data_IF_986632432046
#
_entry.id   IF_986632432046
#
_cell.length_a   1.000
_cell.length_b   1.000
_cell.length_c   1.000
_cell.angle_alpha   90.00
_cell.angle_beta   90.00
_cell.angle_gamma   90.00
#
_symmetry.space_group_name_H-M   'P 1'
#
loop_
_entity.id
_entity.type
_entity.pdbx_description
1 polymer ?
#
# COMPACT_ATOMS: atom_id res chain seq x y z
N UNK A 1 44.60 17.96 -8.95
CA UNK A 1 44.40 16.44 -8.06
C UNK A 1 44.21 16.44 -6.73
N UNK A 2 42.92 16.48 -6.18
CA UNK A 2 42.52 16.80 -4.38
C UNK A 2 41.23 15.78 -4.86
N UNK A 3 41.67 14.29 -4.34
CA UNK A 3 39.98 13.45 -4.66
C UNK A 3 39.59 13.26 -3.34
N UNK A 4 38.65 14.00 -2.93
CA UNK A 4 37.57 13.89 -1.07
C UNK A 4 36.65 15.25 -1.48
N UNK A 5 35.69 14.41 -2.28
CA UNK A 5 34.40 14.82 -2.67
C UNK A 5 33.72 13.64 -2.17
N UNK A 6 33.33 12.81 -1.34
CA UNK A 6 32.15 11.64 -0.47
C UNK A 6 31.24 12.21 -1.61
N UNK A 7 31.05 11.03 -2.10
CA UNK A 7 29.55 10.97 -2.90
C UNK A 7 28.26 11.05 -1.65
N UNK A 8 27.57 12.12 -1.59
CA UNK A 8 26.64 12.60 -0.99
C UNK A 8 25.49 11.76 -1.19
N UNK A 9 25.22 10.37 -0.58
CA UNK A 9 23.99 9.89 -0.39
C UNK A 9 22.77 10.73 0.13
N UNK A 10 22.56 10.36 -1.06
CA UNK A 10 21.23 10.93 -1.45
C UNK A 10 20.45 9.93 0.27
N UNK A 11 20.29 11.04 0.73
CA UNK A 11 18.98 10.51 1.63
C UNK A 11 17.87 10.78 0.84
N UNK A 12 16.77 9.35 0.71
CA UNK A 12 15.77 9.28 0.62
C UNK A 12 15.14 9.58 1.66
N UNK A 13 15.08 10.88 1.70
CA UNK A 13 13.88 11.71 2.34
C UNK A 13 12.48 11.06 2.40
N UNK A 14 12.33 9.88 2.86
CA UNK A 14 10.81 9.57 2.22
C UNK A 14 9.51 10.70 2.77
N UNK A 15 10.05 11.32 2.04
CA UNK A 15 8.46 12.54 2.26
C UNK A 15 7.39 11.54 1.40
N UNK A 16 7.02 10.45 2.46
CA UNK A 16 5.55 10.02 2.10
C UNK A 16 4.76 11.20 2.31
N UNK A 17 3.90 11.28 1.55
CA UNK A 17 3.06 12.45 1.35
C UNK A 17 1.86 11.99 2.70
N UNK A 18 1.30 13.12 3.37
CA UNK A 18 0.52 12.66 4.93
C UNK A 18 -0.40 12.22 4.17
N UNK A 19 -0.77 11.22 3.65
CA UNK A 19 -2.04 10.60 3.04
C UNK A 19 -2.87 10.17 4.18
N UNK A 20 -2.41 9.87 5.09
CA UNK A 20 -2.95 9.60 6.35
C UNK A 20 -3.94 10.46 6.88
N UNK A 21 -3.74 11.59 6.95
CA UNK A 21 -4.45 13.09 7.73
C UNK A 21 -5.32 13.29 6.06
N UNK A 22 -5.45 13.20 5.21
CA UNK A 22 -6.25 13.76 4.28
C UNK A 22 -7.57 12.38 3.56
N UNK A 23 -6.58 11.10 4.16
CA UNK A 23 -7.90 9.95 4.18
C UNK A 23 -9.06 10.08 4.89
N UNK A 24 -8.44 10.09 6.58
CA UNK A 24 -8.97 9.94 7.80
C UNK A 24 -9.83 11.70 7.98
N UNK A 25 -9.92 12.62 7.90
CA UNK A 25 -10.85 13.60 7.09
C UNK A 25 -11.86 13.00 5.70
N UNK A 26 -11.86 12.50 5.04
CA UNK A 26 -12.77 12.13 4.29
C UNK A 26 -13.83 10.44 4.82
N UNK A 27 -12.78 9.99 5.37
CA UNK A 27 -13.63 9.08 6.03
C UNK A 27 -14.56 9.71 7.33
N UNK A 28 -14.27 10.55 7.83
CA UNK A 28 -15.07 11.01 8.96
C UNK A 28 -16.22 11.98 8.33
N UNK A 29 -15.59 12.52 6.55
CA UNK A 29 -17.28 13.00 6.42
C UNK A 29 -18.18 12.39 5.69
N UNK A 30 -18.03 11.34 5.82
CA UNK A 30 -18.94 10.40 4.80
C UNK A 30 -19.57 9.41 6.94
N UNK A 31 -19.14 9.74 7.78
CA UNK A 31 -19.47 9.40 9.44
C UNK A 31 -18.81 8.38 9.70
N UNK A 32 -17.76 7.99 9.10
CA UNK A 32 -16.66 6.44 9.56
C UNK A 32 -15.98 7.10 10.25
N UNK A 33 -15.62 6.95 11.66
CA UNK A 33 -14.58 7.34 12.81
C UNK A 33 -13.45 6.06 12.61
N UNK A 34 -12.65 7.00 12.46
CA UNK A 34 -11.03 5.89 12.38
C UNK A 34 -10.31 6.32 13.74
N UNK A 35 -10.52 4.68 14.71
CA UNK A 35 -9.75 4.85 16.10
C UNK A 35 -8.67 4.49 16.07
N UNK A 36 -7.54 4.20 16.78
CA UNK A 36 -6.46 3.47 16.94
C UNK A 36 -6.88 1.74 16.92
N UNK A 37 -7.49 1.31 17.54
CA UNK A 37 -7.93 0.16 17.96
C UNK A 37 -8.43 -0.37 16.80
N UNK A 38 -9.47 0.26 15.51
CA UNK A 38 -9.95 0.20 14.31
C UNK A 38 -8.47 0.10 13.44
N UNK A 39 -7.75 0.58 13.54
CA UNK A 39 -6.71 0.59 12.66
C UNK A 39 -6.03 -0.78 12.84
N UNK A 40 -6.00 -1.30 14.28
CA UNK A 40 -4.71 -2.23 14.10
C UNK A 40 -5.83 -3.64 14.25
N UNK A 41 -7.30 -3.50 14.35
CA UNK A 41 -8.41 -4.78 14.01
C UNK A 41 -7.83 -4.82 11.79
N UNK A 42 -8.08 -3.47 11.54
CA UNK A 42 -8.28 -3.94 10.08
C UNK A 42 -6.54 -4.28 9.78
N UNK A 43 -5.37 -3.93 10.74
CA UNK A 43 -4.38 -3.94 10.22
C UNK A 43 -3.77 -5.70 9.82
N UNK A 44 -4.58 -6.44 11.54
CA UNK A 44 -4.76 -7.77 12.00
C UNK A 44 -5.34 -8.73 10.23
N UNK A 45 -6.33 -8.30 10.48
CA UNK A 45 -7.52 -8.69 9.16
C UNK A 45 -6.89 -8.79 7.71
N UNK A 46 -6.19 -7.38 7.15
CA UNK A 46 -6.01 -7.54 5.83
C UNK A 46 -4.16 -8.68 6.15
N UNK A 47 -4.03 -8.90 6.98
CA UNK A 47 -2.75 -9.51 7.51
C UNK A 47 -3.09 -11.20 7.15
N UNK A 48 -4.05 -10.89 7.67
CA UNK A 48 -4.74 -12.80 7.31
C UNK A 48 -5.45 -13.14 6.22
N UNK A 49 -5.92 -11.85 5.70
CA UNK A 49 -6.68 -12.13 4.39
C UNK A 49 -5.21 -12.30 3.30
N UNK A 50 -4.10 -11.50 3.77
CA UNK A 50 -3.16 -11.90 2.42
C UNK A 50 -2.23 -13.07 2.88
N UNK A 51 -2.14 -14.08 4.01
CA UNK A 51 -1.99 -15.23 4.13
C UNK A 51 -2.59 -15.63 3.56
N UNK A 52 -4.08 -16.03 3.93
CA UNK A 52 -5.00 -16.84 2.26
C UNK A 52 -4.68 -16.56 1.16
N UNK A 53 -4.15 -15.78 0.36
CA UNK A 53 -4.08 -15.38 -0.97
C UNK A 53 -3.18 -16.74 -1.24
N UNK A 54 -3.52 -17.37 -2.52
CA UNK A 54 -2.74 -18.14 -3.22
C UNK A 54 -2.75 -17.80 -4.74
N UNK A 55 -2.02 -18.61 -5.42
CA UNK A 55 -1.76 -18.06 -6.88
C UNK A 55 -2.87 -18.60 -7.75
N UNK A 56 -3.73 -19.53 -7.48
CA UNK A 56 -4.82 -20.01 -7.82
C UNK A 56 -6.60 -19.24 -7.68
N UNK A 57 -6.08 -18.45 -6.38
CA UNK A 57 -7.42 -17.46 -5.84
C UNK A 57 -7.31 -15.91 -6.71
N UNK A 58 -5.67 -15.81 -7.11
CA UNK A 58 -5.46 -14.59 -7.96
C UNK A 58 -5.88 -14.85 -9.13
N UNK A 59 -5.30 -16.19 -9.52
CA UNK A 59 -5.61 -16.02 -11.15
C UNK A 59 -7.10 -16.54 -11.53
N UNK A 60 -8.19 -16.83 -10.42
CA UNK A 60 -9.50 -17.12 -10.60
C UNK A 60 -10.08 -15.58 -10.17
N UNK A 61 -9.43 -14.74 -9.55
CA UNK A 61 -9.98 -13.04 -9.47
C UNK A 61 -9.70 -12.25 -10.37
N UNK A 62 -8.40 -12.60 -11.11
CA UNK A 62 -7.90 -11.88 -12.40
C UNK A 62 -8.92 -11.73 -13.70
N UNK A 63 -9.41 -14.07 -13.63
CA UNK A 63 -10.27 -14.23 -14.39
C UNK A 63 -12.08 -13.97 -14.44
N UNK A 64 -12.42 -13.57 -13.40
CA UNK A 64 -13.40 -13.08 -12.96
C UNK A 64 -13.39 -11.47 -13.01
N UNK A 65 -12.64 -10.54 -13.28
CA UNK A 65 -12.03 -8.88 -13.19
C UNK A 65 -11.81 -9.21 -14.84
N UNK A 66 -11.58 -9.62 -15.59
CA UNK A 66 -11.45 -9.61 -17.20
C UNK A 66 -10.14 -9.45 -17.49
N UNK A 67 -9.06 -9.73 -16.12
CA UNK A 67 -7.67 -9.27 -16.54
C UNK A 67 -6.92 -10.86 -16.72
N UNK A 68 -7.37 -11.06 -18.07
CA UNK A 68 -6.22 -11.97 -18.53
C UNK A 68 -5.33 -11.37 -18.99
N UNK A 69 -4.02 -12.06 -18.65
CA UNK A 69 -3.15 -11.54 -19.68
C UNK A 69 -2.79 -11.23 -20.86
N UNK A 70 -2.74 -9.71 -20.72
CA UNK A 70 -2.71 -8.99 -22.39
C UNK A 70 -0.84 -9.38 -22.49
N UNK A 71 -0.72 -10.58 -23.62
CA UNK A 71 0.11 -10.25 -24.03
C UNK A 71 1.05 -9.42 -24.26
N UNK A 72 2.05 -8.45 -23.91
CA UNK A 72 3.16 -7.57 -24.23
C UNK A 72 3.45 -8.17 -25.08
N UNK A 73 2.79 -7.70 -26.78
CA UNK A 73 3.38 -8.08 -28.34
C UNK A 73 4.67 -7.45 -28.38
#
# INVERSE_FOLDING_TARGET
>A
MDPEQRVGTTSMSSDTPETGTETTAMLAAVGITVTPEGKERARRRLRAARERWTPELDAAVREQLGLHHQTAA
#
